data_IF_716191744856
#
_entry.id   IF_716191744856
#
_cell.length_a   1.000
_cell.length_b   1.000
_cell.length_c   1.000
_cell.angle_alpha   90.00
_cell.angle_beta   90.00
_cell.angle_gamma   90.00
#
_symmetry.space_group_name_H-M   'P 1'
#
loop_
_entity.id
_entity.type
_entity.pdbx_description
1 polymer ?
#
# COMPACT_ATOMS: atom_id res chain seq x y z
N UNK A 1 15.66 1.18 9.23
CA UNK A 1 14.29 0.14 9.00
C UNK A 1 14.48 0.61 7.63
N UNK A 2 14.19 -0.92 6.87
CA UNK A 2 13.92 -0.42 5.28
C UNK A 2 12.69 -0.72 5.01
N UNK A 3 12.05 0.08 4.08
CA UNK A 3 10.80 -0.05 3.00
C UNK A 3 11.14 0.12 1.82
N UNK A 4 11.59 -1.24 1.03
CA UNK A 4 11.70 -1.42 -0.42
C UNK A 4 13.00 -0.75 -0.26
N UNK A 5 12.85 0.30 -1.46
CA UNK A 5 14.46 0.90 -1.42
C UNK A 5 14.38 2.11 -0.55
N UNK A 6 13.60 2.33 0.59
CA UNK A 6 14.02 3.29 1.60
C UNK A 6 14.29 3.00 3.17
N UNK A 7 15.61 3.57 3.37
CA UNK A 7 16.35 3.14 4.10
C UNK A 7 15.83 4.58 5.35
N UNK A 8 14.94 4.20 6.47
CA UNK A 8 14.21 5.35 7.33
C UNK A 8 15.54 4.87 8.57
N UNK A 9 16.26 6.35 9.38
CA UNK A 9 16.78 5.88 11.06
C UNK A 9 15.65 6.15 11.70
N UNK A 10 15.87 5.62 12.17
CA UNK A 10 14.15 5.32 13.28
C UNK A 10 14.74 5.26 14.62
N UNK A 11 14.77 5.74 15.79
CA UNK A 11 15.25 5.93 17.34
C UNK A 11 14.27 5.79 18.18
N UNK A 12 14.68 5.02 19.22
CA UNK A 12 13.69 4.52 20.19
C UNK A 12 14.40 6.18 21.53
N UNK A 13 13.71 6.70 21.96
CA UNK A 13 14.42 8.00 22.93
C UNK A 13 14.25 7.01 24.30
N UNK A 14 15.00 7.59 25.27
CA UNK A 14 15.04 7.59 26.47
C UNK A 14 13.51 7.21 27.05
N UNK A 15 12.84 7.91 26.98
CA UNK A 15 11.29 7.72 27.47
C UNK A 15 10.87 6.76 26.92
N UNK A 16 10.97 6.13 26.04
CA UNK A 16 10.23 5.64 24.66
C UNK A 16 9.63 5.93 23.55
N UNK A 17 9.39 6.86 23.83
CA UNK A 17 8.97 7.78 22.30
C UNK A 17 9.82 7.47 21.19
N UNK A 18 8.80 6.53 20.06
CA UNK A 18 9.22 6.08 18.69
C UNK A 18 9.28 7.42 18.04
N UNK A 19 10.92 7.68 17.26
CA UNK A 19 10.95 8.74 16.57
C UNK A 19 11.35 8.34 14.97
N UNK A 20 11.63 8.84 14.05
CA UNK A 20 11.90 9.27 12.66
C UNK A 20 12.27 10.25 12.20
N UNK A 21 13.85 10.65 12.50
CA UNK A 21 14.41 11.87 11.76
C UNK A 21 14.15 12.67 9.97
N UNK A 22 14.07 13.82 10.80
CA UNK A 22 13.33 14.66 10.17
C UNK A 22 14.16 14.73 8.77
N UNK A 23 15.72 14.70 8.41
CA UNK A 23 15.83 14.06 7.14
C UNK A 23 15.46 13.62 5.98
N UNK A 24 15.11 12.12 7.06
CA UNK A 24 14.93 10.70 6.40
C UNK A 24 13.12 10.66 6.46
N UNK A 25 12.30 11.69 7.12
CA UNK A 25 11.18 11.90 6.34
C UNK A 25 11.24 12.13 4.95
N UNK A 26 11.84 13.75 4.86
CA UNK A 26 12.20 14.26 3.71
C UNK A 26 12.55 13.54 2.39
N UNK A 27 13.88 12.19 2.68
CA UNK A 27 14.24 11.39 2.06
C UNK A 27 13.08 10.49 1.51
N UNK A 28 12.45 10.11 2.37
CA UNK A 28 11.72 8.83 2.21
C UNK A 28 10.10 9.65 1.23
N UNK A 29 9.86 10.84 1.74
CA UNK A 29 9.00 11.60 0.60
C UNK A 29 9.27 12.00 -0.31
N UNK A 30 10.84 11.87 -0.89
CA UNK A 30 11.26 12.45 -1.84
C UNK A 30 11.23 14.38 -2.07
N UNK A 31 10.97 14.73 -0.74
CA UNK A 31 11.46 16.22 -0.58
C UNK A 31 12.54 16.74 -1.03
N UNK A 32 12.84 17.70 -1.72
CA UNK A 32 14.09 18.20 -1.67
C UNK A 32 14.41 18.72 0.00
N UNK A 33 15.62 19.00 0.23
CA UNK A 33 15.86 19.35 1.22
C UNK A 33 15.50 20.98 1.43
N UNK A 34 15.69 21.43 0.27
CA UNK A 34 15.67 23.03 0.06
C UNK A 34 17.40 23.68 -0.12
N UNK A 35 17.84 24.72 -0.87
CA UNK A 35 19.04 25.17 -0.80
C UNK A 35 18.91 26.61 -0.33
N UNK A 36 17.50 27.24 0.00
CA UNK A 36 17.93 28.06 0.85
C UNK A 36 17.31 28.57 1.93
N UNK A 37 18.57 28.74 2.79
CA UNK A 37 18.23 29.74 4.07
C UNK A 37 18.19 28.79 5.47
N UNK A 38 19.51 28.53 5.74
CA UNK A 38 20.03 27.65 7.01
C UNK A 38 19.28 28.53 8.67
N UNK A 39 18.12 29.31 8.37
CA UNK A 39 17.23 30.03 8.85
C UNK A 39 15.71 30.02 8.94
N UNK A 40 15.08 29.84 7.52
CA UNK A 40 13.39 29.51 7.41
C UNK A 40 12.49 28.16 8.17
N UNK A 41 13.31 27.95 9.13
CA UNK A 41 12.07 26.70 9.84
C UNK A 41 12.06 25.35 9.17
N UNK A 42 11.21 24.69 9.46
CA UNK A 42 11.36 23.06 9.14
C UNK A 42 10.85 23.37 7.80
N UNK A 43 11.72 22.44 6.80
CA UNK A 43 11.00 22.54 5.62
C UNK A 43 9.51 21.49 5.52
N UNK A 44 9.55 20.52 6.41
CA UNK A 44 8.18 19.85 6.39
C UNK A 44 6.93 20.59 6.88
N UNK A 45 7.60 21.70 8.04
CA UNK A 45 6.41 22.66 8.32
C UNK A 45 5.50 23.24 7.07
N UNK A 46 6.78 23.65 6.44
CA UNK A 46 6.73 24.71 4.96
C UNK A 46 5.73 23.75 4.06
N UNK A 47 6.24 22.73 3.89
CA UNK A 47 5.49 22.16 2.91
C UNK A 47 4.07 21.76 3.07
N UNK A 48 3.66 21.51 4.76
CA UNK A 48 2.34 21.30 5.08
C UNK A 48 1.50 22.37 5.26
N UNK A 49 2.00 23.72 5.28
CA UNK A 49 1.32 24.82 5.78
C UNK A 49 1.33 25.55 4.49
N UNK A 50 1.83 24.97 2.90
CA UNK A 50 1.57 24.80 1.39
C UNK A 50 -0.02 24.48 1.11
N UNK A 51 -0.86 25.75 0.40
CA UNK A 51 -2.26 25.68 0.62
C UNK A 51 -2.90 24.35 -0.46
N UNK A 52 -1.85 23.88 -0.68
CA UNK A 52 -2.01 22.64 -2.12
C UNK A 52 -2.33 21.24 -0.69
N UNK A 53 -1.68 21.18 0.68
CA UNK A 53 -1.68 20.16 1.73
C UNK A 53 -2.66 20.80 2.59
N UNK A 54 -2.52 21.85 3.08
CA UNK A 54 -3.27 22.46 4.62
C UNK A 54 -4.46 21.86 4.56
N UNK A 55 -5.07 21.76 3.73
CA UNK A 55 -6.44 21.30 3.57
C UNK A 55 -6.92 19.45 3.36
N UNK A 56 -5.67 18.85 3.98
CA UNK A 56 -6.00 17.71 4.68
C UNK A 56 -5.31 17.74 5.54
N UNK A 57 -4.77 18.20 6.39
CA UNK A 57 -3.79 18.55 7.47
C UNK A 57 -4.82 17.77 8.86
N UNK A 58 -4.55 16.90 9.32
CA UNK A 58 -5.37 16.87 10.53
C UNK A 58 -4.71 18.13 11.68
N UNK A 59 -5.72 17.91 12.75
CA UNK A 59 -4.74 18.60 14.09
C UNK A 59 -4.03 18.16 15.04
N UNK A 60 -3.91 16.96 14.18
CA UNK A 60 -2.40 15.91 15.31
C UNK A 60 -1.29 15.76 13.75
N UNK A 61 -1.89 15.75 13.07
CA UNK A 61 -0.54 16.20 11.94
C UNK A 61 0.02 17.37 12.29
N UNK A 62 -0.53 18.36 12.38
CA UNK A 62 -0.56 20.02 12.66
C UNK A 62 0.15 20.23 13.60
N UNK A 63 -0.31 19.56 15.18
CA UNK A 63 0.47 19.20 16.54
C UNK A 63 2.18 18.63 16.22
N UNK A 64 1.97 17.54 15.70
CA UNK A 64 3.45 16.54 15.43
C UNK A 64 3.89 17.36 14.80
N UNK A 65 3.89 18.07 13.31
CA UNK A 65 5.19 18.62 13.12
C UNK A 65 5.22 19.88 13.54
N UNK A 66 4.43 20.57 14.64
CA UNK A 66 5.07 21.94 15.35
C UNK A 66 5.95 21.14 16.36
N UNK A 67 5.65 20.13 16.92
CA UNK A 67 6.38 19.48 18.31
C UNK A 67 7.72 18.91 17.63
N UNK A 68 8.58 19.33 16.35
CA UNK A 68 10.20 18.67 16.36
C UNK A 68 10.69 18.18 17.16
N UNK A 69 11.11 17.17 17.74
CA UNK A 69 12.04 16.39 19.32
C UNK A 69 13.63 16.64 18.98
N UNK A 70 14.36 17.20 19.37
CA UNK A 70 15.56 17.60 19.33
C UNK A 70 16.14 16.60 20.07
N UNK A 71 17.29 15.95 19.29
CA UNK A 71 17.61 14.59 19.94
C UNK A 71 19.27 14.66 19.80
N UNK A 72 19.93 13.88 20.53
CA UNK A 72 20.97 13.62 20.13
C UNK A 72 21.40 12.17 20.23
N UNK A 73 22.46 11.33 19.08
CA UNK A 73 22.92 10.11 19.03
C UNK A 73 23.71 10.00 20.36
N UNK A 74 23.75 9.11 21.04
CA UNK A 74 24.94 8.96 22.18
C UNK A 74 26.63 8.59 20.88
N UNK A 75 27.02 8.95 21.82
CA UNK A 75 28.67 8.46 20.96
C UNK A 75 29.16 9.05 19.63
N UNK A 76 28.03 10.06 18.77
CA UNK A 76 28.37 10.54 17.38
C UNK A 76 28.70 12.09 17.77
N UNK A 77 29.31 12.73 17.41
CA UNK A 77 29.77 14.07 18.08
C UNK A 77 29.24 14.81 16.59
N UNK A 78 28.78 15.69 16.65
CA UNK A 78 27.60 16.76 15.81
C UNK A 78 26.25 17.06 16.64
N UNK A 79 25.93 18.07 15.55
CA UNK A 79 24.77 19.27 16.18
C UNK A 79 23.39 18.07 16.28
N UNK A 80 22.92 18.50 17.07
CA UNK A 80 21.24 18.20 17.39
C UNK A 80 20.86 17.79 16.04
N UNK A 81 20.22 16.78 16.24
CA UNK A 81 19.00 16.34 14.56
C UNK A 81 18.00 15.91 15.05
N UNK A 82 17.29 16.55 14.79
CA UNK A 82 14.88 16.82 14.44
C UNK A 82 14.83 15.84 14.14
N UNK A 83 13.92 15.30 14.64
CA UNK A 83 12.98 14.00 14.47
C UNK A 83 11.54 14.43 14.85
N UNK A 84 10.15 13.32 14.59
CA UNK A 84 9.22 13.96 14.75
C UNK A 84 8.80 12.40 15.80
N UNK A 85 7.92 12.15 16.28
CA UNK A 85 6.84 11.03 16.47
C UNK A 85 6.65 10.04 15.07
N UNK A 86 6.56 8.96 15.17
CA UNK A 86 6.76 7.85 14.31
C UNK A 86 5.84 8.23 13.25
N UNK A 87 4.21 8.08 14.24
CA UNK A 87 2.81 8.21 13.42
C UNK A 87 2.90 9.20 12.66
N UNK A 88 3.51 10.34 13.06
CA UNK A 88 3.52 11.37 12.07
C UNK A 88 3.75 11.38 10.73
N UNK A 89 4.67 10.47 10.49
CA UNK A 89 4.76 10.03 8.88
C UNK A 89 3.73 9.48 8.13
N UNK A 90 3.26 8.56 8.88
CA UNK A 90 2.00 7.93 8.45
C UNK A 90 0.76 9.30 8.07
N UNK A 91 0.13 10.17 8.49
CA UNK A 91 -0.44 10.82 8.98
C UNK A 91 0.01 11.92 7.56
N UNK A 92 1.53 12.18 7.79
CA UNK A 92 1.94 12.57 6.53
C UNK A 92 1.73 12.25 5.07
N UNK A 93 1.83 11.24 5.09
CA UNK A 93 1.66 10.38 3.96
C UNK A 93 0.04 10.48 3.79
N UNK A 94 -0.93 10.02 4.40
CA UNK A 94 -2.00 10.39 4.15
C UNK A 94 -2.54 11.54 3.30
N UNK A 95 -2.20 12.45 4.15
CA UNK A 95 -2.07 13.66 3.78
C UNK A 95 -1.86 14.50 2.21
N UNK A 96 -1.06 13.80 1.60
CA UNK A 96 -0.37 14.55 0.83
C UNK A 96 -0.77 12.84 -0.50
N UNK A 97 -1.59 11.52 0.09
CA UNK A 97 -2.01 10.82 -1.17
C UNK A 97 -3.93 11.63 -1.38
N UNK A 98 -3.96 12.06 0.15
CA UNK A 98 -5.77 12.47 0.13
C UNK A 98 -5.26 13.94 -0.77
N UNK A 99 -4.52 14.82 -0.82
CA UNK A 99 -4.12 15.89 -1.79
C UNK A 99 -3.76 15.42 -3.16
N UNK A 100 -3.28 14.20 -3.66
CA UNK A 100 -3.49 13.97 -4.83
C UNK A 100 -4.52 13.72 -5.35
N UNK A 101 -5.58 12.90 -4.83
CA UNK A 101 -6.94 12.33 -5.09
C UNK A 101 -7.55 13.57 -5.53
N UNK A 102 -7.40 14.48 -5.13
CA UNK A 102 -8.25 15.91 -5.15
C UNK A 102 -7.51 16.61 -6.19
N UNK A 103 -6.42 16.12 -7.06
CA UNK A 103 -5.39 17.02 -7.84
C UNK A 103 -5.56 18.29 -7.60
N UNK A 104 -4.82 18.18 -6.09
CA UNK A 104 -4.43 19.56 -5.41
C UNK A 104 -2.85 19.79 -6.04
N UNK A 105 -2.16 18.20 -6.37
CA UNK A 105 -0.63 18.56 -6.21
C UNK A 105 -0.60 18.71 -7.97
N UNK A 106 0.54 19.75 -8.25
CA UNK A 106 1.15 19.84 -9.65
C UNK A 106 1.80 18.55 -10.13
N UNK A 107 1.87 18.35 -11.50
CA UNK A 107 2.46 17.17 -12.28
C UNK A 107 4.14 17.15 -11.54
N UNK A 108 4.86 17.94 -11.25
CA UNK A 108 5.93 18.21 -10.72
C UNK A 108 6.07 17.65 -9.46
N UNK A 109 5.16 17.46 -8.58
CA UNK A 109 5.16 17.29 -7.36
C UNK A 109 4.41 15.50 -7.12
N UNK A 110 4.24 14.89 -8.29
CA UNK A 110 3.59 13.18 -8.67
C UNK A 110 4.38 12.57 -7.64
N UNK A 111 5.64 12.58 -7.62
CA UNK A 111 6.73 11.71 -7.08
C UNK A 111 6.75 12.08 -5.67
N UNK A 112 5.92 12.78 -5.30
CA UNK A 112 6.05 13.10 -3.48
C UNK A 112 4.70 11.62 -3.47
N UNK A 113 4.06 12.20 -4.11
CA UNK A 113 2.30 11.14 -3.42
C UNK A 113 2.78 9.72 -4.21
N UNK A 114 3.42 9.57 -4.62
CA UNK A 114 3.65 7.97 -5.15
C UNK A 114 4.95 7.59 -4.17
N UNK A 115 5.89 7.73 -3.39
CA UNK A 115 6.67 7.98 -2.38
C UNK A 115 5.58 8.23 -1.13
N UNK A 116 4.63 8.92 -0.80
CA UNK A 116 3.46 8.35 0.01
C UNK A 116 3.00 7.69 0.03
N UNK A 117 2.37 7.06 -1.07
CA UNK A 117 1.30 5.65 -1.62
C UNK A 117 1.97 4.65 -0.92
N UNK A 118 3.89 4.59 -1.63
CA UNK A 118 4.29 3.43 -1.28
C UNK A 118 4.72 3.17 0.64
N UNK A 119 4.90 4.20 1.03
CA UNK A 119 5.16 4.29 2.24
C UNK A 119 3.71 3.46 2.92
N UNK A 120 2.80 3.84 2.82
CA UNK A 120 1.42 3.48 3.02
C UNK A 120 1.30 2.10 3.15
N UNK A 121 1.35 2.01 2.41
CA UNK A 121 0.90 0.46 1.32
C UNK A 121 2.27 -0.53 2.60
N UNK A 122 3.01 -0.08 2.56
CA UNK A 122 4.39 -0.95 3.66
C UNK A 122 3.81 -0.90 5.18
N UNK A 123 3.44 0.45 5.52
CA UNK A 123 3.30 0.39 7.00
C UNK A 123 1.90 -0.18 7.50
N UNK A 124 0.71 0.05 6.35
CA UNK A 124 -0.31 -1.15 6.60
C UNK A 124 0.08 -2.80 6.52
N UNK A 125 1.38 -3.08 5.55
CA UNK A 125 1.43 -4.33 5.21
C UNK A 125 1.92 -4.89 6.84
N UNK A 126 2.94 -3.69 7.13
CA UNK A 126 3.95 -4.18 9.04
C UNK A 126 2.83 -4.37 9.89
N UNK A 127 1.91 -3.28 10.02
CA UNK A 127 0.78 -2.98 10.49
C UNK A 127 0.10 -4.05 11.12
N UNK A 128 -0.37 -4.77 9.66
CA UNK A 128 -1.15 -6.25 9.94
C UNK A 128 -0.72 -7.47 10.47
N UNK A 129 0.99 -7.13 10.06
CA UNK A 129 1.87 -8.56 10.18
C UNK A 129 1.90 -8.28 11.58
N UNK A 130 2.75 -7.33 12.27
CA UNK A 130 2.48 -6.80 13.58
C UNK A 130 1.30 -7.42 14.80
N UNK A 131 -0.03 -6.76 14.40
CA UNK A 131 -0.85 -6.94 14.94
C UNK A 131 -1.48 -8.96 15.12
N UNK A 132 -1.29 -9.49 14.04
CA UNK A 132 -1.46 -10.79 13.84
C UNK A 132 -0.50 -11.40 14.68
N UNK A 133 1.00 -11.08 14.38
CA UNK A 133 2.04 -11.20 15.30
C UNK A 133 2.12 -11.34 16.92
N UNK A 134 1.19 -10.51 17.25
CA UNK A 134 0.91 -9.94 18.78
C UNK A 134 -0.16 -10.81 18.69
N UNK A 135 -1.32 -11.28 18.13
CA UNK A 135 -2.26 -12.15 18.63
C UNK A 135 -1.93 -13.19 18.84
N UNK A 136 -1.00 -13.78 18.18
CA UNK A 136 -0.48 -15.18 17.89
C UNK A 136 0.46 -15.39 18.77
N UNK A 137 1.28 -14.74 19.15
CA UNK A 137 2.37 -14.75 19.74
C UNK A 137 3.42 -15.19 19.04
N UNK A 138 3.18 -15.44 16.91
CA UNK A 138 4.34 -15.57 16.44
C UNK A 138 5.87 -14.83 16.31
N UNK A 139 6.86 -15.06 16.31
CA UNK A 139 8.10 -14.52 15.71
C UNK A 139 8.92 -15.22 14.83
N UNK A 140 9.30 -14.64 13.91
CA UNK A 140 10.01 -15.00 12.98
C UNK A 140 11.45 -15.47 12.54
N UNK A 141 11.51 -16.76 11.38
CA UNK A 141 13.16 -17.23 10.70
C UNK A 141 12.31 -16.62 9.31
N UNK A 142 13.31 -16.47 8.50
CA UNK A 142 13.22 -16.28 6.86
C UNK A 142 14.28 -17.23 6.34
N UNK A 143 14.11 -18.37 5.48
CA UNK A 143 15.15 -19.04 4.75
C UNK A 143 14.08 -19.25 3.07
N UNK A 144 15.00 -19.48 2.01
CA UNK A 144 14.30 -19.30 0.52
C UNK A 144 14.19 -20.87 0.42
N UNK A 145 14.48 -21.78 0.98
CA UNK A 145 14.09 -22.98 0.59
C UNK A 145 12.36 -23.73 0.68
N UNK A 146 11.96 -22.61 1.99
CA UNK A 146 10.50 -22.79 2.39
C UNK A 146 9.56 -22.09 1.38
N UNK A 147 9.68 -21.80 0.40
CA UNK A 147 8.39 -21.53 -0.49
C UNK A 147 7.61 -22.29 -1.03
N UNK A 148 7.89 -23.88 -1.57
CA UNK A 148 7.12 -24.20 -1.74
C UNK A 148 6.32 -25.47 -0.56
N UNK A 149 7.62 -25.42 0.79
CA UNK A 149 6.78 -25.66 1.69
C UNK A 149 5.32 -25.02 2.10
N UNK A 150 5.91 -23.46 2.33
CA UNK A 150 5.10 -22.32 2.97
C UNK A 150 3.80 -22.52 1.77
N UNK A 151 3.64 -22.94 0.47
CA UNK A 151 2.77 -22.61 -0.01
C UNK A 151 1.46 -23.68 0.42
N UNK A 152 2.26 -24.98 0.82
CA UNK A 152 1.64 -25.91 1.50
C UNK A 152 0.72 -25.46 2.95
N UNK A 153 1.22 -24.81 3.14
CA UNK A 153 0.80 -24.09 4.43
C UNK A 153 -0.58 -23.13 4.10
N UNK A 154 -0.59 -22.62 2.63
CA UNK A 154 -1.48 -21.99 2.75
C UNK A 154 -2.58 -22.30 2.13
N UNK A 155 -2.27 -23.44 1.05
CA UNK A 155 -3.31 -24.25 0.24
C UNK A 155 -3.53 -26.05 0.56
N UNK A 156 -4.76 -26.39 0.35
CA UNK A 156 -4.99 -27.65 0.50
C UNK A 156 -5.09 -28.14 -1.16
N UNK A 157 -5.41 -29.40 -1.04
CA UNK A 157 -5.36 -30.57 -2.40
C UNK A 157 -6.21 -30.57 -2.75
N UNK A 158 -7.64 -30.55 -1.94
CA UNK A 158 -8.91 -30.51 -2.01
C UNK A 158 -9.57 -29.48 -1.79
N UNK A 159 -10.72 -28.89 -2.11
CA UNK A 159 -11.51 -28.11 -1.75
C UNK A 159 -11.96 -28.13 -0.84
N UNK A 160 -12.17 -26.91 0.00
CA UNK A 160 -13.29 -27.24 1.72
C UNK A 160 -14.83 -27.10 1.16
N UNK A 161 -15.49 -27.44 1.78
CA UNK A 161 -17.29 -27.08 1.80
C UNK A 161 -17.21 -25.38 2.22
N UNK A 162 -18.21 -25.66 0.91
CA UNK A 162 -18.61 -23.64 0.77
C UNK A 162 -18.49 -23.04 1.53
N UNK A 163 -17.96 -21.74 2.20
CA UNK A 163 -18.20 -20.75 2.78
C UNK A 163 -17.88 -19.58 2.15
N UNK A 164 -18.77 -18.62 2.57
CA UNK A 164 -18.51 -17.41 2.05
C UNK A 164 -17.24 -16.52 3.15
N UNK A 165 -16.28 -16.34 1.93
CA UNK A 165 -14.80 -15.37 2.55
C UNK A 165 -14.68 -13.95 2.05
N UNK A 166 -15.33 -13.17 0.63
CA UNK A 166 -15.84 -12.55 0.20
C UNK A 166 -16.77 -11.70 0.60
N UNK A 167 -16.63 -10.49 1.83
CA UNK A 167 -17.43 -10.15 2.01
C UNK A 167 -18.65 -9.08 1.35
N UNK A 168 -19.78 -8.87 1.81
CA UNK A 168 -20.68 -8.27 0.81
C UNK A 168 -20.00 -6.92 0.60
N UNK A 169 -19.58 -6.09 1.70
CA UNK A 169 -19.08 -4.78 0.87
C UNK A 169 -17.78 -5.05 0.56
N UNK A 170 -17.19 -6.02 0.22
CA UNK A 170 -15.87 -5.57 -1.21
C UNK A 170 -16.54 -5.36 -2.49
N UNK A 171 -18.04 -6.47 -2.79
CA UNK A 171 -19.01 -6.70 -3.92
C UNK A 171 -19.62 -5.08 -3.97
N UNK A 172 -20.00 -4.69 -2.81
CA UNK A 172 -20.73 -3.03 -2.56
C UNK A 172 -19.41 -2.25 -3.52
N UNK A 173 -18.02 -1.96 -3.27
CA UNK A 173 -17.50 -1.38 -3.64
C UNK A 173 -16.90 -1.65 -5.26
N UNK A 174 -17.23 -2.56 -5.41
CA UNK A 174 -16.96 -2.89 -7.38
C UNK A 174 -17.88 -2.55 -8.02
N UNK A 175 -19.25 -2.64 -7.26
CA UNK A 175 -20.27 -1.98 -7.92
C UNK A 175 -20.25 -0.22 -8.03
N UNK A 176 -19.90 0.28 -7.41
CA UNK A 176 -19.65 1.69 -6.59
C UNK A 176 -18.22 2.17 -8.26
N UNK A 177 -17.40 1.32 -7.57
CA UNK A 177 -16.16 1.74 -8.81
C UNK A 177 -16.25 1.55 -10.29
N UNK A 178 -17.16 0.38 -10.32
CA UNK A 178 -17.48 0.10 -11.90
C UNK A 178 -18.68 1.13 -12.32
N UNK A 179 -19.65 1.32 -11.83
CA UNK A 179 -20.88 1.76 -11.75
C UNK A 179 -21.62 1.21 -12.77
N UNK A 180 -21.34 -0.04 -12.83
CA UNK A 180 -22.39 -0.84 -12.85
C UNK A 180 -24.01 -1.02 -12.26
N UNK A 181 -25.05 -1.34 -12.66
CA UNK A 181 -26.28 -1.36 -11.95
C UNK A 181 -26.19 -3.06 -11.34
N UNK A 182 -26.64 -3.08 -10.21
CA UNK A 182 -26.84 -4.31 -9.23
C UNK A 182 -28.25 -4.70 -9.67
N UNK A 183 -27.96 -5.81 -10.90
CA UNK A 183 -29.57 -6.68 -11.00
C UNK A 183 -29.56 -8.05 -9.99
N UNK A 184 -30.35 -8.35 -9.34
CA UNK A 184 -30.06 -9.55 -8.85
C UNK A 184 -29.49 -10.67 -9.59
N UNK A 185 -29.18 -11.57 -8.12
CA UNK A 185 -28.66 -13.04 -8.99
C UNK A 185 -26.91 -12.66 -8.66
N UNK A 186 -26.28 -13.49 -10.07
CA UNK A 186 -25.15 -12.82 -9.93
C UNK A 186 -24.19 -12.07 -10.46
N UNK A 187 -22.90 -11.80 -10.18
CA UNK A 187 -21.94 -11.01 -9.97
C UNK A 187 -21.76 -10.34 -11.91
N UNK A 188 -21.81 -9.58 -12.20
CA UNK A 188 -20.99 -9.44 -13.51
C UNK A 188 -19.31 -10.40 -13.71
N UNK A 189 -19.42 -10.95 -15.30
CA UNK A 189 -18.33 -11.33 -15.59
C UNK A 189 -16.78 -10.66 -15.27
N UNK A 190 -16.95 -9.56 -15.28
CA UNK A 190 -15.57 -8.19 -15.01
C UNK A 190 -15.40 -8.54 -13.44
N UNK A 191 -16.06 -9.14 -12.56
CA UNK A 191 -15.49 -8.84 -11.36
C UNK A 191 -15.03 -10.07 -11.05
N UNK A 192 -14.79 -10.99 -11.77
CA UNK A 192 -14.20 -11.98 -11.41
C UNK A 192 -12.67 -11.61 -12.23
N UNK A 193 -12.74 -11.01 -13.41
CA UNK A 193 -11.18 -10.49 -13.59
C UNK A 193 -10.51 -9.46 -12.65
N UNK A 194 -11.76 -8.24 -12.27
CA UNK A 194 -10.89 -7.34 -11.50
C UNK A 194 -10.71 -8.09 -9.87
N UNK A 195 -11.52 -9.33 -9.63
CA UNK A 195 -10.90 -10.31 -8.45
C UNK A 195 -9.47 -11.08 -9.05
N UNK A 196 -9.06 -11.45 -9.26
CA UNK A 196 -7.91 -11.99 -10.32
C UNK A 196 -6.70 -10.81 -10.45
N UNK A 197 -7.38 -9.54 -10.65
CA UNK A 197 -6.39 -8.63 -11.02
C UNK A 197 -5.86 -7.88 -10.00
N UNK A 198 -6.88 -7.55 -8.55
CA UNK A 198 -6.58 -6.73 -7.16
C UNK A 198 -6.54 -8.46 -6.33
N UNK A 199 -7.14 -9.29 -6.15
CA UNK A 199 -6.78 -10.26 -5.11
C UNK A 199 -5.77 -10.48 -5.01
N UNK A 200 -6.12 -12.27 -6.97
CA UNK A 200 -4.86 -13.55 -6.69
C UNK A 200 -3.84 -12.90 -6.98
N UNK A 201 -3.63 -12.02 -7.84
CA UNK A 201 -2.35 -11.18 -8.64
C UNK A 201 -1.49 -10.55 -7.55
N UNK A 202 -2.16 -10.06 -6.03
CA UNK A 202 -1.56 -9.50 -5.49
C UNK A 202 -1.62 -9.86 -3.95
N UNK A 203 -2.19 -11.17 -3.57
CA UNK A 203 -2.40 -11.62 -2.43
C UNK A 203 -0.72 -12.21 -2.41
N UNK A 204 0.10 -11.64 -0.92
CA UNK A 204 1.13 -12.02 -0.69
C UNK A 204 1.79 -13.12 -0.19
N UNK A 205 1.35 -13.92 -1.07
CA UNK A 205 1.50 -15.49 -1.01
C UNK A 205 2.57 -15.75 -2.78
N UNK A 206 4.27 -16.28 -2.65
CA UNK A 206 4.33 -16.73 -3.22
C UNK A 206 4.03 -18.11 -4.25
N UNK A 207 3.73 -17.65 -5.34
CA UNK A 207 3.21 -18.52 -6.04
C UNK A 207 1.85 -19.39 -6.17
N UNK A 208 1.05 -18.23 -5.72
CA UNK A 208 -0.37 -18.54 -4.95
C UNK A 208 -0.98 -19.10 -6.91
N UNK A 209 -1.05 -18.03 -7.26
CA UNK A 209 -2.14 -17.69 -8.58
C UNK A 209 -1.55 -19.20 -9.55
N UNK A 210 -0.33 -19.73 -9.71
CA UNK A 210 0.01 -21.13 -10.48
C UNK A 210 -0.54 -22.11 -10.12
N UNK A 211 -0.41 -22.05 -8.15
CA UNK A 211 -0.52 -23.48 -7.33
C UNK A 211 -2.68 -23.09 -7.54
N UNK A 212 -3.04 -22.36 -7.19
CA UNK A 212 -4.45 -22.10 -7.68
C UNK A 212 -4.80 -22.50 -8.70
N UNK A 213 -3.98 -22.27 -10.53
CA UNK A 213 -4.77 -22.78 -11.18
C UNK A 213 -4.58 -24.27 -11.64
N UNK A 214 -3.46 -24.87 -11.06
CA UNK A 214 -2.94 -25.94 -11.04
C UNK A 214 -4.23 -27.08 -10.38
N UNK A 215 -4.53 -26.44 -9.18
CA UNK A 215 -5.63 -27.19 -8.10
C UNK A 215 -6.84 -26.88 -8.75
N UNK A 216 -7.28 -26.23 -9.39
CA UNK A 216 -8.57 -25.97 -9.75
C UNK A 216 -8.62 -25.18 -11.00
N UNK A 217 -7.87 -26.14 -12.22
CA UNK A 217 -8.03 -25.74 -13.85
C UNK A 217 -9.39 -25.07 -14.31
N UNK A 218 -9.06 -24.18 -15.40
CA UNK A 218 -10.51 -24.02 -15.92
C UNK A 218 -10.79 -25.04 -17.11
N UNK A 219 -11.69 -25.09 -17.63
CA UNK A 219 -12.21 -26.22 -18.80
C UNK A 219 -11.83 -24.91 -19.92
N UNK A 220 -12.10 -25.40 -21.30
CA UNK A 220 -12.21 -25.09 -22.25
C UNK A 220 -13.15 -24.05 -22.55
N UNK A 221 -14.18 -23.93 -21.90
CA UNK A 221 -14.97 -22.89 -21.66
C UNK A 221 -14.64 -21.53 -20.82
N UNK A 222 -13.50 -21.88 -19.91
CA UNK A 222 -12.98 -20.61 -18.70
C UNK A 222 -13.73 -20.87 -17.12
N UNK A 223 -14.63 -21.53 -17.42
CA UNK A 223 -15.29 -21.95 -15.89
C UNK A 223 -14.38 -23.21 -15.20
N UNK A 224 -14.55 -23.19 -13.66
CA UNK A 224 -14.18 -23.80 -12.93
C UNK A 224 -14.67 -24.41 -12.24
N UNK A 225 -14.25 -25.79 -11.61
CA UNK A 225 -15.53 -26.84 -11.02
C UNK A 225 -15.11 -26.22 -9.54
N UNK A 226 -14.53 -25.50 -9.09
CA UNK A 226 -14.83 -24.81 -7.59
C UNK A 226 -14.15 -23.28 -7.81
N UNK A 227 -14.36 -22.79 -6.09
CA UNK A 227 -13.72 -21.20 -6.47
C UNK A 227 -12.61 -21.50 -5.92
N UNK A 228 -11.53 -20.19 -6.04
CA UNK A 228 -9.70 -20.42 -5.76
C UNK A 228 -9.83 -20.40 -4.01
N UNK A 229 -11.38 -19.63 -3.54
CA UNK A 229 -10.55 -19.49 -2.25
C UNK A 229 -10.92 -21.04 -1.02
N UNK A 230 -11.86 -22.13 -1.47
CA UNK A 230 -12.16 -23.04 -1.06
C UNK A 230 -10.89 -24.08 -0.91
N UNK A 231 -9.94 -23.45 -1.58
CA UNK A 231 -8.54 -24.49 -1.84
C UNK A 231 -7.50 -23.51 -0.91
N UNK A 232 -8.09 -22.67 0.16
CA UNK A 232 -7.22 -21.95 0.90
C UNK A 232 -7.55 -22.87 2.52
N UNK A 233 -6.11 -22.87 3.27
CA UNK A 233 -6.51 -23.17 4.69
C UNK A 233 -7.35 -22.19 5.80
N UNK A 234 -7.90 -23.33 6.55
CA UNK A 234 -8.76 -22.60 7.59
C UNK A 234 -8.09 -21.65 8.33
N UNK A 235 -6.42 -21.62 8.50
CA UNK A 235 -6.18 -20.85 9.84
C UNK A 235 -5.20 -19.86 8.60
N UNK A 236 -3.74 -20.01 7.89
CA UNK A 236 -2.72 -19.30 7.66
C UNK A 236 -3.28 -18.96 6.25
N UNK A 237 -4.23 -19.59 5.18
CA UNK A 237 -4.75 -19.45 3.63
C UNK A 237 -6.09 -18.03 3.72
N UNK A 238 -6.86 -18.67 4.84
CA UNK A 238 -8.60 -17.56 5.11
C UNK A 238 -7.88 -16.67 5.52
N UNK A 239 -6.74 -16.28 6.42
CA UNK A 239 -6.36 -15.07 7.02
C UNK A 239 -5.60 -14.10 6.40
N UNK A 240 -4.64 -14.76 5.27
CA UNK A 240 -3.78 -13.98 4.44
C UNK A 240 -4.71 -13.33 3.31
N UNK A 241 -5.94 -14.21 3.05
CA UNK A 241 -6.59 -13.67 2.39
C UNK A 241 -7.77 -12.31 3.04
N UNK A 242 -8.14 -12.73 4.28
CA UNK A 242 -9.39 -11.59 4.99
C UNK A 242 -7.92 -10.73 5.05
N UNK A 243 -7.02 -10.45 5.48
CA UNK A 243 -6.16 -9.45 5.92
C UNK A 243 -5.69 -8.33 4.24
N UNK A 244 -6.01 -9.28 3.10
CA UNK A 244 -5.67 -8.67 1.93
C UNK A 244 -6.90 -7.73 1.61
N UNK A 245 -7.56 -8.39 1.83
CA UNK A 245 -9.37 -8.04 1.45
C UNK A 245 -9.44 -6.75 2.00
N UNK A 246 -9.23 -6.70 3.70
CA UNK A 246 -9.62 -5.55 4.20
C UNK A 246 -8.84 -3.95 3.41
N UNK A 247 -7.18 -4.56 3.38
CA UNK A 247 -6.64 -3.25 2.54
C UNK A 247 -7.04 -2.86 1.73
N UNK A 248 -7.29 -3.95 0.87
CA UNK A 248 -7.97 -3.61 -0.66
C UNK A 248 -9.20 -2.96 -0.72
N UNK A 249 -10.30 -3.43 0.12
CA UNK A 249 -11.30 -2.51 0.70
C UNK A 249 -11.13 -1.43 1.29
N UNK A 250 -9.61 -0.63 1.83
CA UNK A 250 -9.23 0.76 1.94
C UNK A 250 -9.06 1.47 0.88
N UNK A 251 -8.09 0.85 0.05
CA UNK A 251 -7.32 0.91 -1.16
C UNK A 251 -8.74 1.77 -2.35
N UNK A 252 -10.00 0.81 -1.88
CA UNK A 252 -11.26 0.71 -2.76
C UNK A 252 -11.58 2.09 -2.15
N UNK A 253 -12.03 2.57 -0.79
CA UNK A 253 -12.93 3.52 -0.09
C UNK A 253 -11.91 4.51 -0.51
N UNK A 254 -10.95 4.65 -1.11
CA UNK A 254 -10.37 5.96 -1.52
C UNK A 254 -10.14 6.36 -3.24
N UNK A 255 -10.92 5.18 -3.74
CA UNK A 255 -11.02 5.00 -5.24
C UNK A 255 -12.10 5.29 -5.65
N UNK A 256 -12.26 6.46 -6.48
CA UNK A 256 -13.17 7.15 -7.24
C UNK A 256 -13.79 6.35 -8.21
N UNK A 257 -12.41 5.81 -8.81
CA UNK A 257 -12.53 5.21 -10.32
C UNK A 257 -11.81 3.13 -10.31
N UNK A 258 -12.30 2.22 -11.28
CA UNK A 258 -11.00 1.25 -11.16
C UNK A 258 -9.91 1.95 -11.68
N UNK A 259 -9.53 2.94 -12.15
CA UNK A 259 -8.64 3.44 -12.59
C UNK A 259 -7.31 4.26 -11.79
N UNK A 260 -8.06 4.60 -10.84
CA UNK A 260 -7.75 5.12 -9.99
C UNK A 260 -7.23 4.45 -8.85
N UNK A 261 -8.38 2.70 -8.36
CA UNK A 261 -8.14 1.83 -8.11
C UNK A 261 -6.80 1.13 -8.19
N UNK A 262 -6.40 1.02 -9.53
CA UNK A 262 -5.33 0.32 -10.28
C UNK A 262 -3.85 1.04 -9.75
N UNK A 263 -4.03 2.39 -10.04
CA UNK A 263 -3.08 2.90 -9.47
C UNK A 263 -2.58 3.21 -8.02
N UNK A 264 -3.45 3.06 -7.10
CA UNK A 264 -3.60 3.00 -5.59
C UNK A 264 -2.80 1.60 -4.87
N UNK A 265 -3.41 0.42 -5.70
CA UNK A 265 -3.03 -0.82 -5.77
C UNK A 265 -1.78 -1.32 -6.22
N UNK A 266 -0.81 -0.41 -7.74
CA UNK A 266 0.32 -0.53 -8.21
C UNK A 266 1.06 0.11 -7.37
N UNK A 267 0.93 0.89 -6.06
CA UNK A 267 1.42 1.53 -5.55
C UNK A 267 1.87 1.16 -3.72
N UNK A 268 0.55 0.44 -3.69
CA UNK A 268 0.38 -0.44 -2.32
C UNK A 268 0.64 -1.57 -2.06
N UNK A 269 0.42 -2.18 -3.30
CA UNK A 269 0.04 -3.91 -3.23
C UNK A 269 0.38 -4.50 -4.55
N UNK A 270 2.23 -4.04 -4.95
CA UNK A 270 2.52 -3.92 -6.49
C UNK A 270 2.47 -5.90 -6.42
N UNK A 271 1.74 -6.46 -7.52
CA UNK A 271 2.03 -7.55 -7.90
C UNK A 271 3.16 -8.06 -8.46
N UNK A 272 3.19 -9.62 -7.96
CA UNK A 272 4.82 -9.91 -8.13
C UNK A 272 4.62 -10.55 -9.46
N UNK A 273 5.98 -9.79 -10.07
CA UNK A 273 6.05 -10.03 -11.33
C UNK A 273 5.71 -8.61 -12.35
N UNK A 274 4.88 -7.57 -11.77
CA UNK A 274 4.59 -6.95 -12.75
C UNK A 274 6.22 -5.67 -13.10
N UNK A 275 6.75 -5.49 -14.01
CA UNK A 275 7.30 -4.30 -14.38
C UNK A 275 6.00 -3.50 -14.15
N UNK A 276 6.76 -2.13 -13.28
CA UNK A 276 5.57 -0.96 -13.10
C UNK A 276 5.28 -0.39 -14.80
N UNK A 277 4.81 -1.18 -15.48
CA UNK A 277 4.17 -0.80 -17.15
C UNK A 277 3.25 0.44 -16.23
N UNK A 278 2.92 1.71 -15.94
CA UNK A 278 1.96 2.60 -15.57
C UNK A 278 1.87 2.81 -17.35
N UNK A 279 0.03 2.54 -17.23
CA UNK A 279 -0.56 2.77 -18.55
C UNK A 279 -0.59 4.53 -19.15
N UNK A 280 -0.36 5.39 -18.06
CA UNK A 280 0.04 6.13 -18.47
C UNK A 280 1.55 6.89 -18.92
N UNK A 281 2.14 6.05 -19.35
CA UNK A 281 3.44 6.51 -19.70
C UNK A 281 3.63 5.95 -21.19
N UNK A 282 2.56 5.18 -21.85
CA UNK A 282 2.77 4.84 -23.60
C UNK A 282 1.73 6.26 -24.05
N UNK A 283 0.74 6.40 -23.64
CA UNK A 283 -0.36 7.54 -23.76
C UNK A 283 0.84 8.89 -24.23
N UNK A 284 1.41 8.97 -23.10
CA UNK A 284 2.77 10.23 -23.30
C UNK A 284 3.79 10.37 -23.90
N UNK A 285 4.22 9.54 -24.39
CA UNK A 285 5.31 8.95 -25.40
C UNK A 285 5.01 8.56 -26.87
N UNK A 286 3.33 8.43 -26.94
CA UNK A 286 2.57 7.94 -28.45
C UNK A 286 1.68 9.72 -28.77
N UNK A 287 1.65 10.48 -27.51
CA UNK A 287 1.10 11.77 -28.11
C UNK A 287 2.24 13.08 -28.70
N UNK A 288 3.50 12.27 -28.75
CA UNK A 288 4.35 13.49 -29.25
C UNK A 288 4.65 13.55 -30.58
N UNK A 289 4.82 12.27 -31.14
CA UNK A 289 4.87 11.75 -32.26
C UNK A 289 3.91 12.55 -33.64
N UNK A 290 3.43 13.81 -33.93
CA UNK A 290 2.68 14.39 -34.52
C UNK A 290 2.85 15.69 -34.84
N UNK A 291 3.97 16.08 -34.92
CA UNK A 291 4.56 17.42 -36.25
C UNK A 291 5.76 17.73 -35.82
N UNK A 292 6.26 17.61 -36.89
CA UNK A 292 7.49 18.83 -37.68
C UNK A 292 8.20 17.97 -37.93
N UNK A 293 8.51 19.13 -39.27
CA UNK A 293 7.90 19.37 -40.59
C UNK A 293 7.63 18.36 -42.05
#
# INVERSE_FOLDING_TARGET
MRIGNVELACHVLSDGTRVVAQKEMLSALALSRGGAGAGKGDRLATFVAGTKIKPFVSEDLAKGIHSAIRFRIAGVAGRPSFAYEATVLADLCTAIVNAHMEGRLQKQQEHIARSAARLLGAFAKLGIIATIDEATGYQTERSPTALREKLAEFLMEAPATWSQRFPDGYYQRLYRLTRLPRKGGNHPRLFAALTREFVWKRLDIPGIVDALERLNPANENGDRAHLHHLFLTEGPGVSALGAHLVKLQTLMDLAKSIEELRWLAAMAMPGRGENLALPFVDALLNGQRGNAP
#
